data_IF_857063391087
#
_entry.id   IF_857063391087
#
_cell.length_a   1.000
_cell.length_b   1.000
_cell.length_c   1.000
_cell.angle_alpha   90.00
_cell.angle_beta   90.00
_cell.angle_gamma   90.00
#
_symmetry.space_group_name_H-M   'P 1'
#
loop_
_entity.id
_entity.type
_entity.pdbx_description
1 polymer ?
#
# COMPACT_ATOMS: atom_id res chain seq x y z
N UNK A 1 -12.34 -26.96 -22.39
CA UNK A 1 -12.33 -26.51 -21.06
C UNK A 1 -12.78 -25.45 -20.62
N UNK A 2 -13.85 -24.55 -19.67
CA UNK A 2 -13.21 -23.03 -19.77
C UNK A 2 -13.27 -23.15 -18.52
N UNK A 3 -12.25 -22.07 -18.47
CA UNK A 3 -11.30 -21.00 -17.78
C UNK A 3 -12.26 -20.21 -17.18
N UNK A 4 -12.98 -20.35 -15.87
CA UNK A 4 -12.97 -18.88 -15.56
C UNK A 4 -11.83 -17.97 -15.07
N UNK A 5 -11.61 -17.14 -15.69
CA UNK A 5 -10.18 -16.28 -14.73
C UNK A 5 -10.65 -14.89 -14.94
N UNK A 6 -10.38 -14.00 -13.86
CA UNK A 6 -10.39 -12.73 -13.64
C UNK A 6 -9.75 -12.19 -14.70
N UNK A 7 -9.65 -11.11 -15.22
CA UNK A 7 -8.41 -11.02 -15.98
C UNK A 7 -7.95 -9.35 -16.07
N UNK A 8 -7.92 -9.67 -14.21
CA UNK A 8 -7.07 -8.62 -13.61
C UNK A 8 -8.30 -8.09 -12.17
N UNK A 9 -7.25 -7.61 -11.17
CA UNK A 9 -7.97 -6.94 -9.88
C UNK A 9 -8.77 -6.44 -9.92
N UNK A 10 -9.65 -6.78 -9.83
CA UNK A 10 -11.08 -6.36 -9.07
C UNK A 10 -11.81 -5.17 -7.54
N UNK A 11 -11.82 -4.09 -7.65
CA UNK A 11 -12.19 -3.59 -6.61
C UNK A 11 -13.46 -3.90 -5.96
N UNK A 12 -14.38 -4.51 -7.19
CA UNK A 12 -15.60 -4.66 -7.25
C UNK A 12 -16.18 -5.94 -7.24
N UNK A 13 -17.07 -6.16 -7.12
CA UNK A 13 -17.77 -8.09 -7.23
C UNK A 13 -17.37 -8.02 -8.45
N UNK A 14 -16.47 -9.07 -9.23
CA UNK A 14 -17.48 -9.88 -10.78
C UNK A 14 -17.87 -11.04 -10.61
N UNK A 15 -18.74 -10.89 -11.67
CA UNK A 15 -19.87 -12.24 -11.76
C UNK A 15 -19.48 -12.86 -13.05
N UNK A 16 -18.81 -13.97 -12.74
CA UNK A 16 -18.74 -14.93 -13.67
C UNK A 16 -19.72 -16.10 -13.95
N UNK A 17 -20.09 -16.65 -14.96
CA UNK A 17 -21.40 -17.53 -15.34
C UNK A 17 -21.24 -18.91 -15.36
N UNK A 18 -21.31 -19.87 -15.46
CA UNK A 18 -21.30 -21.02 -16.06
C UNK A 18 -22.95 -21.38 -16.06
N UNK A 19 -23.33 -22.12 -17.46
CA UNK A 19 -24.43 -22.68 -17.60
C UNK A 19 -24.04 -23.74 -17.63
N UNK A 20 -25.22 -24.82 -16.89
CA UNK A 20 -25.02 -26.06 -16.95
C UNK A 20 -26.61 -26.86 -17.21
N UNK A 21 -26.44 -27.30 -18.30
CA UNK A 21 -28.15 -28.15 -18.95
C UNK A 21 -27.68 -29.33 -18.26
N UNK A 22 -29.19 -29.90 -17.55
CA UNK A 22 -29.22 -31.42 -17.15
C UNK A 22 -30.37 -31.67 -18.10
N UNK A 23 -30.22 -32.22 -18.47
CA UNK A 23 -31.19 -33.43 -18.81
C UNK A 23 -31.89 -35.11 -18.26
N UNK A 24 -33.14 -35.16 -18.00
CA UNK A 24 -33.37 -36.42 -17.93
C UNK A 24 -33.53 -37.18 -18.81
N UNK A 25 -32.89 -38.39 -18.93
CA UNK A 25 -32.93 -39.83 -19.85
C UNK A 25 -34.57 -39.89 -20.28
N UNK A 26 -34.54 -40.90 -21.05
CA UNK A 26 -36.36 -41.23 -21.56
C UNK A 26 -36.33 -42.28 -21.05
N UNK A 27 -37.43 -42.61 -20.82
CA UNK A 27 -37.78 -43.98 -20.30
C UNK A 27 -37.62 -44.25 -18.57
N UNK A 28 -37.65 -43.28 -18.07
CA UNK A 28 -37.59 -43.19 -16.46
C UNK A 28 -38.64 -44.18 -15.51
N UNK A 29 -38.04 -45.12 -14.48
CA UNK A 29 -39.05 -45.73 -14.09
C UNK A 29 -39.90 -44.39 -12.85
N UNK A 30 -40.89 -45.19 -12.50
CA UNK A 30 -41.31 -44.54 -11.20
C UNK A 30 -40.28 -44.52 -10.11
N UNK A 31 -40.11 -43.59 -9.12
CA UNK A 31 -38.88 -43.27 -8.47
C UNK A 31 -38.35 -41.70 -7.99
N UNK A 32 -38.09 -41.32 -6.91
CA UNK A 32 -36.93 -40.39 -7.04
C UNK A 32 -35.96 -40.32 -7.38
N UNK A 33 -35.13 -39.01 -7.98
CA UNK A 33 -33.88 -39.04 -8.98
C UNK A 33 -33.55 -37.62 -8.38
N UNK A 34 -32.18 -37.58 -7.88
CA UNK A 34 -31.62 -36.90 -7.25
C UNK A 34 -30.26 -36.20 -7.97
N UNK A 35 -30.21 -35.43 -8.95
CA UNK A 35 -28.83 -34.78 -9.66
C UNK A 35 -28.07 -33.64 -7.96
N UNK A 36 -27.18 -34.36 -8.05
CA UNK A 36 -25.90 -33.79 -7.32
C UNK A 36 -24.69 -32.68 -8.09
N UNK A 37 -24.69 -31.86 -7.89
CA UNK A 37 -23.52 -30.92 -8.57
C UNK A 37 -22.82 -30.76 -7.69
N UNK A 38 -21.30 -30.97 -7.63
CA UNK A 38 -20.40 -30.55 -6.43
C UNK A 38 -19.17 -30.04 -7.04
N UNK A 39 -19.11 -28.92 -6.79
CA UNK A 39 -17.91 -27.71 -7.12
C UNK A 39 -16.73 -28.04 -6.17
N UNK A 40 -14.96 -28.13 -6.57
CA UNK A 40 -14.13 -28.24 -5.71
C UNK A 40 -13.07 -26.65 -6.67
N UNK A 41 -12.83 -25.38 -5.25
CA UNK A 41 -12.04 -24.84 -5.74
C UNK A 41 -10.61 -24.99 -5.51
N UNK A 42 -10.00 -25.10 -5.83
CA UNK A 42 -8.30 -25.33 -5.89
C UNK A 42 -7.78 -24.26 -6.22
N UNK A 43 -7.57 -23.22 -4.75
CA UNK A 43 -7.06 -22.42 -4.41
C UNK A 43 -5.38 -22.89 -4.61
N UNK A 44 -4.11 -22.08 -5.19
CA UNK A 44 -3.18 -22.04 -4.82
C UNK A 44 -3.04 -21.04 -3.86
N UNK A 45 -2.36 -21.62 -2.81
CA UNK A 45 -2.28 -20.69 -1.30
C UNK A 45 -0.83 -19.87 -1.93
N UNK A 46 -1.10 -18.70 -2.12
CA UNK A 46 0.20 -17.61 -1.85
C UNK A 46 0.05 -16.48 -1.19
N UNK A 47 0.90 -15.93 -0.79
CA UNK A 47 1.57 -15.15 -0.04
C UNK A 47 1.08 -13.80 -0.34
N UNK A 48 -0.23 -13.14 -0.11
CA UNK A 48 -0.95 -11.86 -0.65
C UNK A 48 -0.08 -10.79 -0.03
N UNK A 49 0.67 -9.89 -0.97
CA UNK A 49 1.41 -8.84 -0.25
C UNK A 49 0.47 -7.73 -0.33
N UNK A 50 0.37 -6.48 0.64
CA UNK A 50 0.49 -5.31 0.57
C UNK A 50 1.68 -4.34 0.01
N UNK A 51 1.83 -4.07 -1.16
CA UNK A 51 2.79 -3.51 -1.64
C UNK A 51 2.58 -1.67 -2.25
N UNK A 52 3.33 -1.32 -1.16
CA UNK A 52 3.66 0.24 -1.80
C UNK A 52 3.78 0.57 -3.29
N UNK A 53 3.10 1.61 -3.80
CA UNK A 53 3.95 2.07 -4.59
C UNK A 53 5.08 2.88 -4.58
N UNK A 54 5.62 3.38 -6.04
CA UNK A 54 7.26 3.75 -6.04
C UNK A 54 7.32 5.37 -5.29
N UNK A 55 8.35 5.20 -4.88
CA UNK A 55 8.58 6.27 -4.36
C UNK A 55 8.38 7.95 -4.70
N UNK A 56 8.55 7.88 -5.98
CA UNK A 56 7.87 9.44 -6.49
C UNK A 56 6.80 9.55 -6.69
N UNK A 57 5.92 8.18 -6.91
CA UNK A 57 3.87 8.01 -6.92
C UNK A 57 3.70 7.98 -5.38
N UNK A 58 4.22 7.85 -4.16
CA UNK A 58 3.89 8.05 -3.25
C UNK A 58 3.83 9.70 -2.68
N UNK A 59 5.05 9.97 -2.99
CA UNK A 59 5.54 11.32 -2.35
C UNK A 59 4.09 12.55 -3.02
N UNK A 60 4.09 12.11 -4.65
CA UNK A 60 3.04 13.00 -4.90
C UNK A 60 1.69 12.92 -4.47
N UNK A 61 1.37 11.47 -4.52
CA UNK A 61 -0.27 11.19 -3.83
C UNK A 61 -0.26 12.02 -2.46
N UNK A 62 1.04 11.25 -1.34
CA UNK A 62 0.88 12.22 -0.08
C UNK A 62 0.86 13.88 -0.34
N UNK A 63 1.69 14.12 -1.33
CA UNK A 63 1.47 15.84 -1.26
C UNK A 63 -0.16 16.25 -1.89
N UNK A 64 -0.21 15.32 -2.60
CA UNK A 64 -1.42 16.06 -2.74
C UNK A 64 -3.24 16.06 -1.66
N UNK A 65 -3.04 15.63 -0.98
CA UNK A 65 -3.29 15.63 0.54
C UNK A 65 -3.51 17.25 1.11
N UNK A 66 -2.79 17.88 0.67
CA UNK A 66 -2.30 18.99 1.41
C UNK A 66 -2.94 20.52 0.69
N UNK A 67 -3.72 21.24 1.21
CA UNK A 67 -4.63 22.34 0.82
C UNK A 67 -3.44 23.36 0.78
N UNK A 68 -4.14 24.75 0.92
CA UNK A 68 -3.22 25.94 1.42
C UNK A 68 -3.79 26.39 2.74
N UNK A 69 -4.70 25.43 3.55
CA UNK A 69 -4.78 25.79 4.96
C UNK A 69 -4.48 24.76 5.52
N UNK A 70 -4.38 23.52 4.96
CA UNK A 70 -4.22 22.14 5.70
C UNK A 70 -2.94 21.60 5.03
N UNK A 71 -1.79 21.38 6.01
CA UNK A 71 -0.39 21.09 5.65
C UNK A 71 0.07 19.40 6.51
N UNK A 72 0.15 19.12 5.98
CA UNK A 72 0.81 17.60 7.13
C UNK A 72 2.06 17.51 8.14
N UNK A 73 1.95 17.50 8.63
CA UNK A 73 2.40 17.56 10.08
C UNK A 73 3.16 16.23 10.46
N UNK A 74 2.21 14.87 10.33
CA UNK A 74 3.05 13.80 11.13
C UNK A 74 2.52 12.90 9.93
N UNK A 75 3.38 11.43 9.83
CA UNK A 75 2.44 10.30 8.96
C UNK A 75 2.54 8.99 10.25
N UNK A 76 1.69 8.44 9.84
CA UNK A 76 1.70 7.26 10.81
C UNK A 76 0.63 6.07 10.31
N UNK A 77 0.64 4.58 10.48
CA UNK A 77 0.01 3.71 10.42
C UNK A 77 -1.97 3.64 11.46
N UNK A 78 -2.78 4.17 10.54
CA UNK A 78 -4.17 4.03 11.30
C UNK A 78 -4.27 2.46 11.63
N UNK A 79 -4.79 2.26 12.87
CA UNK A 79 -5.16 0.95 13.19
C UNK A 79 -7.03 0.58 12.77
N UNK A 80 -7.65 1.66 11.89
CA UNK A 80 -8.62 1.43 11.71
C UNK A 80 -9.06 2.23 10.17
N UNK A 81 -9.82 1.51 9.34
CA UNK A 81 -10.14 1.89 8.26
C UNK A 81 -10.52 3.12 8.11
N UNK A 82 -10.07 3.91 6.96
CA UNK A 82 -10.80 5.65 7.30
C UNK A 82 -12.04 5.30 6.61
N UNK A 83 -12.59 6.43 7.18
CA UNK A 83 -14.63 6.38 7.36
C UNK A 83 -14.73 6.38 5.89
N UNK A 84 -16.01 6.38 5.59
CA UNK A 84 -16.45 6.43 3.98
C UNK A 84 -16.60 8.11 3.44
N UNK A 85 -16.69 9.07 4.90
CA UNK A 85 -16.56 10.00 4.46
C UNK A 85 -15.56 11.00 4.29
N UNK A 86 -14.21 10.56 4.37
CA UNK A 86 -12.99 10.52 4.57
C UNK A 86 -12.52 10.64 2.89
N UNK A 87 -12.10 11.64 2.70
CA UNK A 87 -11.23 11.47 1.00
C UNK A 87 -9.63 11.03 0.96
N UNK A 88 -9.96 9.62 0.98
CA UNK A 88 -9.10 8.67 0.95
C UNK A 88 -8.80 8.36 -0.50
N UNK A 89 -6.86 8.41 -0.82
CA UNK A 89 -6.53 7.83 -1.86
C UNK A 89 -5.72 6.89 -1.97
N UNK A 90 -5.80 5.95 -2.93
CA UNK A 90 -4.82 4.52 -2.94
C UNK A 90 -3.69 4.59 -3.07
N UNK A 91 -2.50 3.78 -2.15
CA UNK A 91 -1.44 4.01 -2.59
C UNK A 91 -0.74 2.73 -2.97
N UNK A 92 -0.74 2.10 -3.11
CA UNK A 92 -0.65 0.54 -3.44
C UNK A 92 -0.61 0.38 -4.94
N UNK A 93 0.64 -0.27 -4.71
CA UNK A 93 1.41 -0.84 -6.41
C UNK A 93 0.51 -1.25 -7.37
N UNK A 94 1.12 -2.07 -8.43
CA UNK A 94 0.36 -2.66 -9.24
C UNK A 94 -0.18 -4.02 -8.88
N UNK A 95 1.32 -4.51 -8.60
CA UNK A 95 1.28 -5.56 -8.06
C UNK A 95 0.99 -5.89 -6.04
N UNK A 96 0.31 -5.37 -6.09
CA UNK A 96 -0.23 -5.29 -4.25
C UNK A 96 -1.48 -6.14 -4.24
N UNK A 97 -1.52 -7.33 -3.70
CA UNK A 97 -2.89 -8.05 -3.18
C UNK A 97 -3.93 -7.06 -2.37
N UNK A 98 -3.39 -6.29 -1.36
CA UNK A 98 -4.38 -5.54 -0.79
C UNK A 98 -4.27 -4.08 -1.13
N UNK A 99 -5.68 -3.46 -1.13
CA UNK A 99 -5.40 -2.14 -1.09
C UNK A 99 -4.71 -0.88 -0.04
N UNK A 100 -4.38 -0.29 -0.55
CA UNK A 100 -3.68 0.76 0.72
C UNK A 100 -3.93 2.08 0.82
N UNK A 101 -4.72 2.49 1.56
CA UNK A 101 -5.76 3.91 1.59
C UNK A 101 -5.04 4.86 2.36
N UNK A 102 -4.52 6.05 1.77
CA UNK A 102 -4.37 7.17 2.66
C UNK A 102 -5.20 8.53 2.82
N UNK A 103 -5.37 9.12 4.01
CA UNK A 103 -6.13 10.28 3.78
C UNK A 103 -5.50 11.01 4.96
N UNK A 104 -5.71 12.58 4.92
CA UNK A 104 -5.12 13.64 5.80
C UNK A 104 -6.37 13.63 6.44
N UNK A 105 -6.38 13.68 8.01
CA UNK A 105 -6.83 14.28 9.34
C UNK A 105 -6.54 15.41 9.51
N UNK A 106 -7.58 16.48 8.69
CA UNK A 106 -7.03 18.10 9.09
C UNK A 106 -7.20 18.30 10.73
N UNK A 107 -8.02 17.66 11.67
CA UNK A 107 -8.06 18.04 12.86
C UNK A 107 -6.42 17.93 13.95
N UNK A 108 -5.75 16.77 13.32
CA UNK A 108 -4.43 16.40 14.16
C UNK A 108 -3.37 16.65 13.09
N UNK A 109 -3.93 17.10 11.74
CA UNK A 109 -2.98 17.13 10.73
C UNK A 109 -1.77 16.00 10.39
N UNK A 110 -2.41 14.73 10.65
CA UNK A 110 -1.92 13.50 10.07
C UNK A 110 -2.17 12.75 9.20
N UNK A 111 -1.41 12.53 7.79
CA UNK A 111 -1.49 11.79 7.29
C UNK A 111 -1.54 10.60 7.28
N UNK A 112 -2.46 9.52 7.34
CA UNK A 112 -2.82 8.16 8.29
C UNK A 112 -2.38 7.29 6.60
N UNK A 113 -2.24 6.14 6.97
CA UNK A 113 -2.16 5.23 5.97
C UNK A 113 -2.83 3.73 6.41
N UNK A 114 -4.14 3.45 5.82
CA UNK A 114 -3.98 1.86 6.21
C UNK A 114 -4.27 0.88 5.28
N UNK A 115 -3.82 -0.24 5.63
CA UNK A 115 -4.23 -1.45 5.00
C UNK A 115 -4.34 -2.84 5.85
N UNK A 116 -4.71 -3.50 5.67
CA UNK A 116 -5.03 -5.01 6.32
C UNK A 116 -3.83 -5.78 7.13
N UNK A 117 -3.29 -6.04 5.97
CA UNK A 117 -1.85 -6.50 7.01
C UNK A 117 -0.72 -5.42 7.86
N UNK A 118 0.03 -6.40 8.88
CA UNK A 118 0.57 -5.31 9.60
C UNK A 118 1.49 -4.64 8.75
N UNK A 119 2.19 -5.50 8.03
CA UNK A 119 3.38 -4.96 7.06
C UNK A 119 3.07 -4.41 5.54
N UNK A 120 3.80 -3.06 5.27
CA UNK A 120 3.46 -3.47 3.82
C UNK A 120 5.21 -3.15 3.30
N UNK A 121 5.25 -4.06 2.16
CA UNK A 121 6.19 -3.91 1.11
C UNK A 121 6.61 -2.67 1.03
N UNK A 122 7.78 -2.11 0.90
CA UNK A 122 7.90 -0.60 -0.50
C UNK A 122 8.69 -1.84 -1.45
N UNK A 123 8.52 -0.25 -2.93
CA UNK A 123 8.67 -0.98 -3.72
C UNK A 123 9.98 -0.88 -4.01
N UNK A 124 10.64 -1.46 -4.66
CA UNK A 124 12.24 -1.79 -5.07
C UNK A 124 12.90 -0.21 -5.63
N UNK A 125 11.85 0.32 -5.78
CA UNK A 125 12.53 2.11 -6.28
C UNK A 125 11.71 3.23 -5.28
N UNK A 126 12.40 2.76 -3.89
CA UNK A 126 11.44 3.83 -2.84
C UNK A 126 12.55 5.29 -2.81
N UNK A 127 13.48 5.46 -4.04
CA UNK A 127 13.80 6.89 -4.31
C UNK A 127 12.33 7.70 -4.12
N UNK A 128 12.80 9.39 -3.24
CA UNK A 128 12.48 10.48 -3.20
C UNK A 128 10.79 9.91 -2.39
N UNK A 129 10.80 9.16 -1.70
CA UNK A 129 9.89 8.94 -0.59
C UNK A 129 10.34 10.24 0.53
N UNK A 130 8.79 10.78 1.12
CA UNK A 130 8.83 11.91 1.99
C UNK A 130 10.40 12.96 1.41
N UNK A 131 10.45 13.06 0.24
CA UNK A 131 11.16 14.37 -0.45
C UNK A 131 11.02 15.02 -0.54
N UNK A 132 11.65 16.43 -0.37
CA UNK A 132 11.51 18.06 -0.49
C UNK A 132 12.28 18.29 -0.77
N UNK A 133 12.76 18.51 -2.29
CA UNK A 133 13.48 19.49 -2.84
C UNK A 133 13.37 20.08 -4.07
N UNK A 134 13.71 21.11 -4.43
CA UNK A 134 13.09 22.00 -5.78
C UNK A 134 12.24 21.36 -6.58
N UNK A 135 10.86 22.14 -6.69
CA UNK A 135 9.42 22.13 -7.24
C UNK A 135 8.35 22.03 -6.47
N UNK A 136 7.15 22.50 -7.04
CA UNK A 136 5.89 22.90 -6.49
C UNK A 136 5.64 21.68 -5.30
N UNK A 137 6.55 20.26 -5.55
CA UNK A 137 5.68 19.25 -4.21
C UNK A 137 6.21 18.84 -3.21
N UNK A 138 6.37 20.13 -2.49
CA UNK A 138 7.06 20.40 -1.39
C UNK A 138 6.36 19.78 0.08
N UNK A 139 6.79 18.50 0.57
CA UNK A 139 6.17 18.13 2.07
C UNK A 139 7.16 18.16 3.03
N UNK A 140 7.66 19.52 3.69
CA UNK A 140 8.23 20.12 4.33
C UNK A 140 7.87 20.55 5.59
N UNK A 141 6.19 19.82 6.06
CA UNK A 141 6.04 20.47 6.90
C UNK A 141 6.20 19.30 8.17
N UNK A 142 6.49 18.14 7.84
CA UNK A 142 6.68 17.00 8.85
C UNK A 142 7.74 16.83 9.94
N UNK A 143 6.71 16.80 11.07
CA UNK A 143 7.59 16.52 12.54
C UNK A 143 7.72 15.35 13.24
N UNK A 144 7.02 14.48 12.40
CA UNK A 144 6.92 12.95 13.11
C UNK A 144 7.00 12.47 11.70
N UNK A 145 7.16 10.75 11.46
CA UNK A 145 6.82 9.69 10.71
C UNK A 145 7.11 8.65 11.66
N UNK A 146 6.26 7.37 11.38
CA UNK A 146 5.90 6.20 11.95
C UNK A 146 6.34 5.37 10.52
N UNK A 147 7.46 5.01 10.65
CA UNK A 147 7.29 3.98 9.77
C UNK A 147 7.71 2.62 10.11
N UNK A 148 6.97 1.93 11.05
CA UNK A 148 6.76 0.69 12.06
C UNK A 148 6.68 -0.61 11.03
N UNK A 149 5.19 0.27 10.52
CA UNK A 149 4.74 -1.02 9.17
C UNK A 149 5.35 -0.94 8.21
N UNK A 150 6.81 -0.62 7.54
CA UNK A 150 7.47 -0.59 6.75
C UNK A 150 7.99 -2.05 6.40
N UNK A 151 7.90 -2.44 5.81
CA UNK A 151 9.43 -3.68 5.38
C UNK A 151 9.68 -3.65 3.79
N UNK A 152 11.19 -2.96 4.03
CA UNK A 152 12.25 -2.65 3.32
C UNK A 152 13.23 -3.43 2.58
N UNK A 153 13.02 -5.37 2.62
CA UNK A 153 13.72 -6.19 2.38
C UNK A 153 13.50 -6.62 0.71
N UNK A 154 12.47 -5.77 0.21
CA UNK A 154 12.62 -5.62 -1.53
C UNK A 154 13.54 -4.41 -1.81
N UNK A 155 13.54 -3.45 -1.15
CA UNK A 155 14.01 -2.38 -1.63
C UNK A 155 15.49 -2.09 -2.10
N UNK A 156 15.46 -1.55 -3.27
CA UNK A 156 16.60 -1.61 -4.33
C UNK A 156 17.90 -0.22 -4.32
N UNK A 157 16.81 0.90 -4.27
CA UNK A 157 16.78 2.58 -4.54
C UNK A 157 16.32 2.99 -3.60
N UNK A 158 17.13 3.50 -2.82
CA UNK A 158 16.77 4.37 -1.36
C UNK A 158 16.50 6.26 -1.83
N UNK A 159 17.62 6.43 -2.83
CA UNK A 159 18.00 7.75 -2.95
C UNK A 159 17.11 9.02 -2.96
N UNK A 160 17.47 10.03 -2.02
CA UNK A 160 16.71 11.01 -1.72
C UNK A 160 15.67 10.53 -0.61
N UNK A 161 15.20 9.75 -0.29
CA UNK A 161 13.96 9.00 0.81
C UNK A 161 13.42 9.96 2.30
N UNK A 162 14.74 10.78 2.79
CA UNK A 162 14.14 11.38 3.57
C UNK A 162 14.72 13.23 3.00
N UNK A 163 14.90 13.47 2.09
CA UNK A 163 15.76 14.14 1.81
C UNK A 163 15.12 15.79 1.98
N UNK A 164 15.98 16.55 2.68
CA UNK A 164 15.47 18.05 2.95
C UNK A 164 14.07 17.99 3.46
N UNK A 165 13.89 16.96 4.62
CA UNK A 165 12.93 16.89 5.97
C UNK A 165 13.58 17.85 6.64
N UNK A 166 13.23 19.32 6.64
CA UNK A 166 13.94 20.04 7.54
C UNK A 166 13.41 20.02 8.85
N UNK A 167 12.31 19.47 8.73
CA UNK A 167 11.71 19.88 10.13
C UNK A 167 11.89 18.80 11.08
N UNK A 168 11.66 17.63 10.92
CA UNK A 168 12.24 15.77 11.52
C UNK A 168 13.18 16.20 12.44
N UNK A 169 13.19 15.97 13.70
CA UNK A 169 14.03 15.50 14.81
C UNK A 169 14.65 14.35 14.99
N UNK A 170 13.49 13.43 15.04
CA UNK A 170 13.59 11.98 15.52
C UNK A 170 13.25 11.23 14.34
N UNK A 171 14.30 10.20 13.82
CA UNK A 171 14.09 9.43 12.52
C UNK A 171 14.53 8.03 13.31
N UNK A 172 13.62 6.90 13.24
CA UNK A 172 13.68 5.40 13.58
C UNK A 172 13.83 4.22 12.26
N UNK A 173 14.83 3.52 12.00
CA UNK A 173 14.81 2.96 10.90
C UNK A 173 15.77 1.84 11.26
N UNK A 174 15.73 1.59 12.66
CA UNK A 174 16.17 -0.15 13.41
C UNK A 174 15.83 -1.28 12.55
N UNK A 175 14.20 -1.03 12.30
CA UNK A 175 13.51 -2.14 11.26
C UNK A 175 14.03 -2.14 9.95
N UNK A 176 14.41 -1.35 9.13
CA UNK A 176 14.97 -1.30 7.85
C UNK A 176 15.51 -2.20 7.47
N UNK A 177 15.60 -2.98 6.95
CA UNK A 177 16.60 -4.22 5.95
C UNK A 177 16.80 -3.45 4.70
N UNK A 178 17.86 -3.14 4.85
CA UNK A 178 19.08 -2.69 3.93
C UNK A 178 19.99 -3.75 3.17
N UNK A 179 19.76 -4.59 3.09
CA UNK A 179 20.75 -5.66 2.34
C UNK A 179 20.57 -6.09 0.92
N UNK A 180 19.68 -5.02 0.66
CA UNK A 180 19.11 -5.37 -1.41
C UNK A 180 19.78 -4.16 -1.54
N UNK A 181 19.89 -2.88 -1.13
CA UNK A 181 19.89 -1.33 -1.43
C UNK A 181 20.98 -1.31 -2.00
N UNK A 182 21.15 -0.57 -3.29
CA UNK A 182 22.43 -0.32 -3.84
C UNK A 182 22.92 0.95 -3.79
N UNK A 183 21.84 1.86 -3.47
CA UNK A 183 21.74 2.94 -4.10
C UNK A 183 20.96 4.20 -2.61
N UNK A 184 21.69 4.60 -1.89
CA UNK A 184 21.14 5.89 -0.83
C UNK A 184 21.33 7.00 -0.80
N UNK A 185 21.76 7.49 -1.75
CA UNK A 185 22.55 9.07 -2.40
C UNK A 185 21.70 9.94 -1.66
N UNK A 186 22.24 11.02 -1.61
CA UNK A 186 21.24 12.06 -0.58
C UNK A 186 20.28 11.70 0.14
N UNK A 187 20.25 10.49 0.77
CA UNK A 187 19.16 9.81 1.69
C UNK A 187 18.58 10.79 2.64
N UNK A 188 19.63 11.45 2.91
CA UNK A 188 19.68 12.48 4.65
C UNK A 188 20.08 13.88 3.88
N UNK A 189 20.19 13.91 2.76
CA UNK A 189 20.76 15.74 2.65
C UNK A 189 19.79 16.50 3.45
N UNK A 190 20.25 17.91 3.84
CA UNK A 190 19.53 19.25 4.44
C UNK A 190 18.40 18.68 4.88
N UNK A 191 18.83 17.83 6.00
CA UNK A 191 17.63 17.30 6.96
C UNK A 191 18.38 18.20 8.02
N UNK A 192 18.33 19.58 8.24
CA UNK A 192 19.33 20.26 9.42
C UNK A 192 18.68 20.55 10.59
N UNK A 193 17.75 19.89 11.14
CA UNK A 193 17.30 19.70 12.68
C UNK A 193 17.32 18.54 12.99
N UNK A 194 17.26 17.63 12.21
CA UNK A 194 17.35 15.87 12.76
C UNK A 194 18.84 15.64 13.70
N UNK A 195 17.98 15.43 15.13
CA UNK A 195 19.54 15.40 16.00
C UNK A 195 19.34 13.61 16.70
N UNK A 196 18.19 13.17 16.39
CA UNK A 196 18.51 11.37 16.35
C UNK A 196 18.47 10.79 15.37
N UNK A 197 18.65 10.18 14.91
CA UNK A 197 18.79 8.90 14.09
C UNK A 197 19.48 7.46 14.15
N UNK A 198 18.28 6.37 14.30
CA UNK A 198 18.35 5.21 14.65
C UNK A 198 18.26 4.04 13.79
N UNK A 199 19.76 3.68 13.46
CA UNK A 199 19.86 2.63 12.23
C UNK A 199 20.21 1.73 12.78
N UNK A 200 20.26 1.02 14.11
CA UNK A 200 20.25 -0.36 14.58
C UNK A 200 19.91 -1.29 14.25
N UNK A 201 20.31 -2.18 13.90
CA UNK A 201 19.51 -3.26 13.16
C UNK A 201 20.40 -4.45 13.55
#
# INVERSE_FOLDING_TARGET
MNIMQTDGKTYDSETNGIKIGLKLGDNLESGSYTNKLVFSILTNDYDRIALMTNGPDFNTKLKSLETATNKIERFRKSTVAPAASMDAVNIEGAASDYEIRLWLDPTDKTAYYYTEPEKVYLDTDSSRMFYSIYYEQEIKNILEIDLSGFDTSNVTDMSGMFSSMSKLTTLNLSHFDTSKVTNMGFMFSDMFNLTTLDISS
#
